data_IF_028235789575
#
_entry.id   IF_028235789575
#
_cell.length_a   1.000
_cell.length_b   1.000
_cell.length_c   1.000
_cell.angle_alpha   90.00
_cell.angle_beta   90.00
_cell.angle_gamma   90.00
#
_symmetry.space_group_name_H-M   'P 1'
#
loop_
_entity.id
_entity.type
_entity.pdbx_description
1 polymer ?
#
# COMPACT_ATOMS: atom_id res chain seq x y z
N UNK A 1 -36.70 3.69 43.68
CA UNK A 1 -37.17 3.99 42.30
C UNK A 1 -35.86 5.17 41.85
N UNK A 2 -34.81 4.60 41.80
CA UNK A 2 -33.71 5.73 41.35
C UNK A 2 -33.11 5.98 39.77
N UNK A 3 -33.81 6.57 38.92
CA UNK A 3 -33.92 6.66 37.80
C UNK A 3 -32.80 7.14 37.40
N UNK A 4 -31.92 6.69 36.89
CA UNK A 4 -29.94 7.19 36.11
C UNK A 4 -30.34 8.31 34.98
N UNK A 5 -29.49 9.23 35.22
CA UNK A 5 -30.06 10.26 33.99
C UNK A 5 -29.32 10.14 33.25
N UNK A 6 -30.70 10.16 32.14
CA UNK A 6 -31.02 9.72 30.74
C UNK A 6 -30.28 11.20 29.87
N UNK A 7 -29.88 12.11 30.49
CA UNK A 7 -29.38 13.27 29.68
C UNK A 7 -27.56 13.50 29.53
N UNK A 8 -27.41 11.94 28.41
CA UNK A 8 -26.30 12.63 27.61
C UNK A 8 -26.67 13.57 26.43
N UNK A 9 -26.69 15.01 26.28
CA UNK A 9 -26.88 15.60 25.16
C UNK A 9 -26.68 15.04 23.90
N UNK A 10 -27.95 15.16 23.11
CA UNK A 10 -27.56 14.68 21.53
C UNK A 10 -26.28 15.00 20.85
N UNK A 11 -25.25 14.67 20.96
CA UNK A 11 -23.61 15.19 20.60
C UNK A 11 -23.79 15.73 19.07
N UNK A 12 -24.47 14.41 18.49
CA UNK A 12 -24.74 14.72 17.26
C UNK A 12 -26.02 15.60 16.47
N UNK A 13 -26.63 16.33 17.59
CA UNK A 13 -27.59 17.48 16.85
C UNK A 13 -26.71 18.52 16.64
N UNK A 14 -27.14 18.59 15.21
CA UNK A 14 -26.60 19.99 14.12
C UNK A 14 -25.62 19.67 13.52
N UNK A 15 -25.03 18.20 13.10
CA UNK A 15 -24.01 17.51 13.20
C UNK A 15 -24.33 17.23 11.09
N UNK A 16 -23.65 17.53 10.20
CA UNK A 16 -24.40 17.79 9.07
C UNK A 16 -23.07 16.62 8.22
N UNK A 17 -22.03 16.40 8.94
CA UNK A 17 -20.53 15.88 7.98
C UNK A 17 -20.39 14.82 9.47
N UNK A 18 -19.84 14.07 9.20
CA UNK A 18 -19.04 13.16 9.97
C UNK A 18 -17.69 12.66 9.50
N UNK A 19 -16.26 12.86 9.70
CA UNK A 19 -14.84 12.48 9.15
C UNK A 19 -14.79 11.65 9.77
N UNK A 20 -14.10 10.27 9.60
CA UNK A 20 -13.64 9.50 9.96
C UNK A 20 -12.21 9.46 9.49
N UNK A 21 -11.38 9.14 10.74
CA UNK A 21 -10.46 8.32 10.48
C UNK A 21 -10.19 6.49 10.04
N UNK A 22 -9.32 5.93 9.67
CA UNK A 22 -9.21 4.63 8.91
C UNK A 22 -7.91 3.76 10.33
N UNK A 23 -6.95 4.33 10.55
CA UNK A 23 -6.34 3.17 10.92
C UNK A 23 -6.03 3.98 12.85
N UNK A 24 -6.52 3.08 13.26
CA UNK A 24 -7.20 2.75 14.82
C UNK A 24 -7.98 3.63 15.70
N UNK A 25 -8.62 4.12 14.27
CA UNK A 25 -10.25 4.41 14.42
C UNK A 25 -11.55 3.05 13.78
N UNK A 26 -11.54 3.33 12.36
CA UNK A 26 -12.31 2.01 11.78
C UNK A 26 -11.72 1.35 11.67
N UNK A 27 -10.04 1.02 11.68
CA UNK A 27 -10.20 -0.32 11.10
C UNK A 27 -8.35 -0.47 12.12
N UNK A 28 -8.33 -1.62 12.60
CA UNK A 28 -7.31 -1.75 13.59
C UNK A 28 -5.96 -1.84 13.13
N UNK A 29 -4.88 -0.51 13.86
CA UNK A 29 -3.50 -0.46 13.57
C UNK A 29 -3.09 -2.07 12.75
N UNK A 30 -3.25 -2.99 13.60
CA UNK A 30 -2.89 -4.31 13.68
C UNK A 30 -3.26 -5.03 12.16
N UNK A 31 -4.33 -5.05 11.71
CA UNK A 31 -4.72 -4.97 10.61
C UNK A 31 -3.87 -4.42 9.26
N UNK A 32 -3.74 -3.03 9.36
CA UNK A 32 -2.80 -2.07 8.63
C UNK A 32 -1.48 -2.78 8.49
N UNK A 33 -0.95 -2.99 9.83
CA UNK A 33 0.61 -3.36 9.52
C UNK A 33 0.78 -4.70 9.21
N UNK A 34 -0.05 -5.84 10.07
CA UNK A 34 0.26 -7.40 10.09
C UNK A 34 -0.35 -7.90 9.19
N UNK A 35 -1.59 -7.25 8.28
CA UNK A 35 -2.25 -7.49 7.18
C UNK A 35 -1.98 -6.99 5.92
N UNK A 36 -2.10 -6.15 5.66
CA UNK A 36 -2.08 -5.32 4.47
C UNK A 36 -0.75 -5.11 3.96
N UNK A 37 0.73 -4.81 4.82
CA UNK A 37 1.59 -4.45 4.38
C UNK A 37 2.54 -5.59 4.49
N UNK A 38 2.38 -6.67 5.57
CA UNK A 38 2.61 -8.17 5.06
C UNK A 38 2.46 -8.79 3.75
N UNK A 39 1.01 -8.74 3.57
CA UNK A 39 0.40 -9.27 1.85
C UNK A 39 1.50 -8.65 0.86
N UNK A 40 1.46 -7.55 0.90
CA UNK A 40 2.41 -6.65 -0.05
C UNK A 40 4.10 -7.53 -0.28
N UNK A 41 4.25 -8.01 1.03
CA UNK A 41 5.83 -7.95 0.78
C UNK A 41 5.95 -9.61 0.37
N UNK A 42 4.65 -10.17 0.95
CA UNK A 42 4.81 -11.99 0.42
C UNK A 42 4.18 -12.13 -1.16
N UNK A 43 3.51 -11.28 -1.64
CA UNK A 43 2.99 -11.52 -3.03
C UNK A 43 3.29 -10.46 -4.05
N UNK A 44 3.66 -9.56 -4.05
CA UNK A 44 4.82 -8.62 -4.80
C UNK A 44 5.15 -9.28 -6.08
N UNK A 45 6.03 -9.92 -5.87
CA UNK A 45 6.41 -10.66 -6.87
C UNK A 45 5.61 -11.67 -7.82
N UNK A 46 4.99 -12.54 -7.08
CA UNK A 46 3.68 -13.47 -7.77
C UNK A 46 2.73 -12.58 -8.71
N UNK A 47 2.20 -11.01 -7.92
CA UNK A 47 1.37 -10.00 -8.46
C UNK A 47 2.22 -9.62 -9.79
N UNK A 48 3.38 -9.13 -9.78
CA UNK A 48 3.96 -8.34 -10.96
C UNK A 48 4.21 -9.83 -12.31
N UNK A 49 4.12 -10.80 -11.70
CA UNK A 49 4.92 -11.69 -12.86
C UNK A 49 2.96 -12.26 -13.35
N UNK A 50 2.36 -12.45 -12.49
CA UNK A 50 0.69 -12.59 -13.23
C UNK A 50 0.07 -11.30 -13.97
N UNK A 51 0.73 -10.43 -13.69
CA UNK A 51 0.05 -9.17 -14.17
C UNK A 51 0.77 -8.14 -15.14
N UNK A 52 2.28 -8.77 -15.35
CA UNK A 52 3.22 -8.39 -16.07
C UNK A 52 2.70 -7.27 -17.62
N UNK A 53 2.15 -7.82 -18.00
CA UNK A 53 1.50 -7.43 -19.67
C UNK A 53 0.28 -6.82 -19.46
N UNK A 54 -0.34 -6.51 -18.05
CA UNK A 54 -1.23 -5.64 -18.10
C UNK A 54 -0.72 -4.42 -18.47
N UNK A 55 -1.94 -3.41 -18.65
CA UNK A 55 -1.44 -1.79 -18.92
C UNK A 55 -1.34 -1.42 -17.23
N UNK A 56 -1.79 -1.77 -16.59
CA UNK A 56 -1.81 -1.07 -15.19
C UNK A 56 -0.46 -1.89 -14.80
N UNK A 57 0.34 -2.77 -14.45
CA UNK A 57 1.23 -3.02 -14.34
C UNK A 57 1.95 -2.48 -14.74
N UNK A 58 2.39 -2.23 -16.26
CA UNK A 58 3.25 -1.26 -17.00
C UNK A 58 3.57 -0.41 -16.49
N UNK A 59 2.28 0.59 -16.21
CA UNK A 59 2.15 1.80 -15.54
C UNK A 59 2.99 1.82 -14.30
N UNK A 60 2.74 1.29 -13.19
CA UNK A 60 2.90 1.12 -12.16
C UNK A 60 5.07 0.72 -12.24
N UNK A 61 5.00 -0.66 -13.08
CA UNK A 61 6.61 -0.16 -13.03
C UNK A 61 7.79 0.45 -14.31
N UNK A 62 6.83 1.59 -14.82
CA UNK A 62 7.26 2.46 -15.18
C UNK A 62 7.31 3.38 -14.40
N UNK A 63 6.35 4.00 -13.68
CA UNK A 63 6.69 4.69 -12.51
C UNK A 63 7.32 4.54 -11.72
N UNK A 64 7.85 3.37 -11.15
CA UNK A 64 8.60 3.02 -10.13
C UNK A 64 9.99 3.07 -10.38
N UNK A 65 9.83 2.54 -11.89
CA UNK A 65 11.46 2.96 -12.34
C UNK A 65 11.54 4.51 -12.50
N UNK A 66 10.79 5.28 -12.79
CA UNK A 66 10.94 6.58 -12.55
C UNK A 66 11.39 7.43 -11.34
N UNK A 67 11.18 6.61 -10.01
CA UNK A 67 10.83 6.78 -8.95
C UNK A 67 12.62 6.21 -8.45
N UNK A 68 12.57 5.37 -8.95
CA UNK A 68 14.11 5.22 -8.87
C UNK A 68 15.35 5.99 -9.38
N UNK A 69 15.35 6.27 -10.67
CA UNK A 69 15.98 7.72 -11.28
C UNK A 69 16.07 8.57 -10.17
N UNK A 70 14.79 9.39 -10.29
CA UNK A 70 14.88 10.07 -8.45
C UNK A 70 15.84 9.97 -7.99
N UNK A 71 15.04 9.33 -7.36
CA UNK A 71 16.18 8.27 -5.84
C UNK A 71 17.79 8.49 -5.73
N UNK A 72 18.15 7.81 -7.29
CA UNK A 72 19.50 7.90 -7.46
C UNK A 72 19.89 9.25 -7.66
N UNK A 73 19.33 9.86 -8.61
CA UNK A 73 20.14 11.39 -8.61
C UNK A 73 19.70 12.34 -7.84
N UNK A 74 18.76 11.96 -6.59
CA UNK A 74 19.18 12.68 -4.93
C UNK A 74 19.91 12.35 -3.89
N UNK A 75 20.94 10.36 -4.47
CA UNK A 75 21.26 10.34 -3.75
C UNK A 75 21.36 9.70 -2.65
N UNK A 76 19.45 9.23 -2.44
CA UNK A 76 18.95 8.33 -1.56
C UNK A 76 20.14 7.06 -0.96
N UNK A 77 20.46 6.75 0.09
CA UNK A 77 21.18 6.04 0.72
C UNK A 77 20.43 4.62 0.30
N UNK A 78 21.30 3.68 0.09
CA UNK A 78 21.04 2.07 -0.26
C UNK A 78 20.30 1.69 -1.38
N UNK A 79 19.96 3.25 -2.35
CA UNK A 79 19.13 2.79 -3.79
C UNK A 79 20.01 1.85 -4.39
N UNK A 80 19.50 0.62 -5.05
CA UNK A 80 20.34 0.32 -6.49
C UNK A 80 19.69 0.97 -7.54
N UNK A 81 20.79 1.05 -8.60
CA UNK A 81 19.98 1.48 -9.76
C UNK A 81 19.46 0.45 -10.58
N UNK A 82 18.96 0.68 -11.52
CA UNK A 82 17.58 0.19 -12.63
C UNK A 82 18.88 -0.74 -12.96
N UNK A 83 18.20 -2.13 -13.41
CA UNK A 83 19.09 -3.14 -14.02
C UNK A 83 19.02 -2.25 -15.60
N UNK A 84 20.20 -3.13 -16.11
CA UNK A 84 20.21 -2.25 -17.73
C UNK A 84 19.45 -3.25 -18.39
N UNK A 85 19.32 -4.64 -17.83
CA UNK A 85 18.00 -5.55 -18.63
C UNK A 85 16.78 -5.42 -18.47
N UNK A 86 15.76 -4.87 -19.53
CA UNK A 86 14.32 -4.80 -19.05
C UNK A 86 13.43 -5.91 -18.98
N UNK A 87 14.23 -7.37 -19.20
CA UNK A 87 13.55 -8.55 -19.38
C UNK A 87 12.90 -8.86 -17.99
N UNK A 88 11.42 -9.58 -17.74
CA UNK A 88 10.65 -9.54 -16.70
C UNK A 88 11.49 -10.42 -15.85
N UNK A 89 12.46 -11.33 -16.05
CA UNK A 89 12.77 -12.18 -15.19
C UNK A 89 14.24 -11.27 -13.91
N UNK A 90 14.82 -10.47 -15.06
CA UNK A 90 15.36 -9.32 -13.96
C UNK A 90 14.76 -8.25 -13.46
N UNK A 91 13.65 -7.74 -13.90
CA UNK A 91 12.81 -6.70 -13.67
C UNK A 91 12.53 -6.94 -12.23
N UNK A 92 11.87 -8.27 -12.05
CA UNK A 92 10.76 -8.74 -11.45
C UNK A 92 11.39 -8.78 -9.74
N UNK A 93 12.60 -10.02 -10.24
CA UNK A 93 13.55 -9.48 -8.38
C UNK A 93 14.41 -8.55 -8.28
N UNK A 94 14.61 -7.18 -9.16
CA UNK A 94 14.95 -5.99 -8.33
C UNK A 94 13.58 -5.21 -7.59
N UNK A 95 12.38 -4.87 -8.61
CA UNK A 95 11.22 -4.74 -7.78
C UNK A 95 10.81 -5.07 -6.64
N UNK A 96 10.52 -6.56 -6.81
CA UNK A 96 10.60 -7.10 -4.66
C UNK A 96 11.90 -6.43 -4.03
N UNK A 97 12.99 -6.67 -4.13
CA UNK A 97 14.16 -5.99 -3.64
C UNK A 97 13.81 -4.66 -2.78
N UNK A 98 13.38 -4.05 -4.01
CA UNK A 98 13.08 -2.49 -3.66
C UNK A 98 11.82 -2.04 -3.16
N UNK A 99 10.84 -2.60 -3.39
CA UNK A 99 9.40 -2.78 -2.99
C UNK A 99 9.44 -2.90 -1.16
N UNK A 100 9.99 -3.97 -1.13
CA UNK A 100 10.68 -4.35 0.29
C UNK A 100 10.94 -3.44 1.39
N UNK A 101 12.52 -2.57 0.60
CA UNK A 101 13.51 -1.95 0.78
C UNK A 101 12.36 -0.85 1.35
N UNK A 102 11.65 -0.12 0.36
CA UNK A 102 11.27 0.88 0.79
C UNK A 102 10.34 0.73 1.66
N UNK A 103 9.41 -0.19 1.76
CA UNK A 103 8.40 -0.49 3.06
C UNK A 103 9.23 -0.98 4.18
N UNK A 104 10.51 -1.33 4.65
CA UNK A 104 10.91 -1.31 5.84
C UNK A 104 11.72 0.19 6.20
N UNK A 105 11.69 0.64 5.19
CA UNK A 105 12.16 2.04 5.72
C UNK A 105 10.51 3.27 6.08
N UNK A 106 9.36 2.53 5.70
CA UNK A 106 8.47 3.66 5.73
C UNK A 106 8.88 4.63 4.82
N UNK A 107 9.08 4.74 3.60
CA UNK A 107 8.99 5.41 2.52
C UNK A 107 7.98 6.07 1.91
N UNK A 108 7.11 6.79 2.45
CA UNK A 108 5.80 7.23 1.90
C UNK A 108 5.77 7.68 0.35
N UNK A 109 6.60 6.76 -0.86
CA UNK A 109 6.57 7.46 -2.17
C UNK A 109 4.90 6.89 -2.94
N UNK A 110 4.66 8.00 -4.07
CA UNK A 110 3.61 7.68 -5.06
C UNK A 110 3.50 6.40 -5.57
N UNK A 111 4.14 6.29 -6.15
CA UNK A 111 4.24 4.97 -7.03
C UNK A 111 4.08 3.55 -5.70
N UNK A 112 4.61 3.36 -5.41
CA UNK A 112 4.60 2.45 -4.43
C UNK A 112 3.41 2.18 -3.33
N UNK A 113 2.70 3.60 -3.00
CA UNK A 113 0.96 3.35 -2.69
C UNK A 113 -0.15 3.19 -3.80
N UNK A 114 0.55 3.46 -5.09
CA UNK A 114 -0.34 2.84 -6.19
C UNK A 114 -0.40 1.73 -6.07
N UNK A 115 0.99 0.97 -6.51
CA UNK A 115 1.08 -0.44 -6.58
C UNK A 115 0.46 -1.47 -5.23
N UNK A 116 0.91 -0.52 -4.22
CA UNK A 116 0.25 -1.50 -2.81
C UNK A 116 -1.53 -1.48 -2.94
N UNK A 117 -2.18 -0.54 -3.56
CA UNK A 117 -3.41 0.00 -3.63
C UNK A 117 -3.83 -0.91 -4.96
N UNK A 118 -3.42 -1.24 -6.02
CA UNK A 118 -3.39 -2.28 -7.08
C UNK A 118 -3.24 -3.83 -6.29
N UNK A 119 -2.52 -4.34 -5.56
CA UNK A 119 -2.22 -5.45 -5.13
C UNK A 119 -3.26 -5.77 -4.28
N UNK A 120 -3.76 -4.63 -3.30
CA UNK A 120 -4.99 -4.79 -2.14
C UNK A 120 -6.38 -5.17 -3.01
N UNK A 121 -6.62 -3.87 -3.88
CA UNK A 121 -7.94 -3.93 -4.63
C UNK A 121 -8.49 -5.63 -4.80
N UNK A 122 -7.27 -6.32 -6.05
CA UNK A 122 -6.73 -7.48 -6.66
C UNK A 122 -7.19 -8.35 -5.24
N UNK A 123 -6.98 -8.40 -3.91
CA UNK A 123 -6.99 -9.53 -2.79
C UNK A 123 -8.03 -9.03 -2.61
N UNK A 124 -8.76 -7.85 -2.55
CA UNK A 124 -10.09 -8.08 -1.69
C UNK A 124 -10.78 -8.44 -2.49
N UNK A 125 -10.85 -8.32 -4.28
CA UNK A 125 -11.79 -8.89 -5.09
C UNK A 125 -11.61 -10.48 -5.37
N UNK A 126 -10.29 -10.80 -5.06
CA UNK A 126 -10.64 -12.42 -4.66
C UNK A 126 -10.97 -12.99 -3.56
N UNK A 127 -11.33 -12.36 -2.53
CA UNK A 127 -11.50 -12.53 -1.12
C UNK A 127 -10.21 -13.12 -0.02
N UNK A 128 -8.90 -12.94 -0.78
CA UNK A 128 -7.31 -13.41 -0.31
C UNK A 128 -7.48 -12.47 1.23
N UNK A 129 -7.83 -10.96 0.97
CA UNK A 129 -8.03 -10.41 2.11
C UNK A 129 -9.58 -10.23 2.49
N UNK A 130 -9.73 -9.65 3.74
CA UNK A 130 -11.52 -9.18 4.17
C UNK A 130 -11.10 -8.59 5.02
N UNK A 131 -11.78 -7.54 5.18
CA UNK A 131 -11.86 -6.16 5.71
C UNK A 131 -12.68 -6.66 7.48
N UNK A 132 -12.09 -6.33 7.98
CA UNK A 132 -12.12 -6.74 9.48
C UNK A 132 -13.74 -5.35 9.78
#
# INVERSE_FOLDING_TARGET
MEKAPNDLPNLLKDISIIILDIEGTTTSIAFVKEVLFSYVLREVGQHLETTWLTEETKKDVAALKRQNEDDVAAGVSGVVMWPDNNEMEVVIPFLVSNVCDMVEQDRKVGPLKTLQGHMWSRAYQQGTIKGQ
#
